data_IF_397105906519
#
_entry.id   IF_397105906519
#
_cell.length_a   1.000
_cell.length_b   1.000
_cell.length_c   1.000
_cell.angle_alpha   90.00
_cell.angle_beta   90.00
_cell.angle_gamma   90.00
#
_symmetry.space_group_name_H-M   'P 1'
#
loop_
_entity.id
_entity.type
_entity.pdbx_description
1 polymer ?
#
# COMPACT_ATOMS: atom_id res chain seq x y z
N UNK A 1 43.73 -34.38 9.53
CA UNK A 1 42.12 -34.77 9.58
C UNK A 1 41.66 -33.99 10.27
N UNK A 2 41.44 -32.45 9.92
CA UNK A 2 40.88 -31.68 10.54
C UNK A 2 39.58 -30.91 9.58
N UNK A 3 38.50 -31.06 9.24
CA UNK A 3 37.40 -30.07 9.13
C UNK A 3 37.83 -28.80 8.17
N UNK A 4 37.28 -28.79 7.11
CA UNK A 4 36.66 -27.04 6.95
C UNK A 4 35.58 -27.34 5.61
N UNK A 5 34.27 -26.76 6.13
CA UNK A 5 33.23 -25.69 5.83
C UNK A 5 32.97 -26.07 3.95
N UNK A 6 31.66 -25.72 3.80
CA UNK A 6 30.68 -25.37 3.95
C UNK A 6 30.48 -24.46 2.28
N UNK A 7 29.73 -25.06 1.65
CA UNK A 7 29.28 -25.24 0.53
C UNK A 7 27.49 -24.39 0.90
N UNK A 8 27.35 -22.81 0.97
CA UNK A 8 26.20 -22.01 0.66
C UNK A 8 25.77 -22.47 -0.70
N UNK A 9 24.88 -22.80 -1.21
CA UNK A 9 24.67 -22.06 -1.69
C UNK A 9 23.45 -20.86 -1.51
N UNK A 10 24.24 -19.54 -1.70
CA UNK A 10 23.25 -18.62 -1.47
C UNK A 10 22.23 -18.27 -2.77
N UNK A 11 21.47 -19.02 -2.48
CA UNK A 11 20.45 -18.30 -3.55
C UNK A 11 19.69 -17.41 -3.41
N UNK A 12 20.34 -16.12 -3.27
CA UNK A 12 20.34 -15.19 -3.41
C UNK A 12 19.32 -14.76 -4.68
N UNK A 13 17.12 -14.77 -4.08
CA UNK A 13 16.46 -14.49 -4.61
C UNK A 13 16.60 -12.55 -5.08
N UNK A 14 17.16 -12.27 -6.12
CA UNK A 14 17.07 -10.81 -6.77
C UNK A 14 15.86 -11.22 -7.32
N UNK A 15 14.30 -11.16 -6.88
CA UNK A 15 13.15 -11.15 -7.39
C UNK A 15 13.34 -9.35 -7.73
N UNK A 16 13.64 -9.16 -9.22
CA UNK A 16 14.13 -7.93 -9.41
C UNK A 16 12.07 -7.58 -10.01
N UNK A 17 12.12 -6.63 -9.35
CA UNK A 17 10.73 -5.56 -9.92
C UNK A 17 10.32 -5.64 -11.47
N UNK A 18 11.51 -6.18 -12.04
CA UNK A 18 11.24 -6.17 -13.66
C UNK A 18 10.38 -7.47 -14.52
N UNK A 19 10.65 -8.45 -13.49
CA UNK A 19 10.09 -9.46 -14.29
C UNK A 19 8.99 -9.90 -14.07
N UNK A 20 7.74 -9.17 -13.97
CA UNK A 20 6.23 -9.23 -13.67
C UNK A 20 5.64 -8.76 -14.66
N UNK A 21 6.13 -7.39 -15.67
CA UNK A 21 5.74 -6.92 -16.87
C UNK A 21 5.69 -7.64 -18.22
N UNK A 22 6.48 -8.74 -18.18
CA UNK A 22 6.27 -9.25 -19.26
C UNK A 22 5.15 -10.33 -20.00
N UNK A 23 3.88 -10.13 -18.83
CA UNK A 23 3.00 -11.02 -19.06
C UNK A 23 1.59 -10.30 -19.73
N UNK A 24 1.89 -8.37 -19.59
CA UNK A 24 0.52 -7.95 -19.98
C UNK A 24 0.66 -7.85 -21.61
N UNK A 25 -0.37 -8.87 -21.78
CA UNK A 25 -0.52 -8.54 -23.34
C UNK A 25 -1.58 -7.47 -23.36
N UNK A 26 -1.14 -6.39 -24.12
CA UNK A 26 -1.49 -5.45 -24.88
C UNK A 26 -3.53 -5.57 -25.22
N UNK A 27 -4.06 -5.50 -24.32
CA UNK A 27 -5.34 -5.65 -24.06
C UNK A 27 -5.68 -4.12 -25.36
N UNK A 28 -5.79 -4.62 -26.74
CA UNK A 28 -6.39 -3.41 -27.51
C UNK A 28 -6.97 -2.17 -27.40
N UNK A 29 -7.55 -2.79 -26.30
CA UNK A 29 -8.69 -1.71 -25.37
C UNK A 29 -8.20 -0.51 -24.24
N UNK A 30 -6.94 -0.97 -24.05
CA UNK A 30 -6.95 0.21 -22.95
C UNK A 30 -6.23 1.02 -23.37
N UNK A 31 -6.71 2.55 -23.73
CA UNK A 31 -6.32 3.60 -24.19
C UNK A 31 -5.73 4.34 -23.49
N UNK A 32 -4.01 4.66 -23.56
CA UNK A 32 -3.98 5.12 -22.50
C UNK A 32 -3.42 6.57 -21.97
N UNK A 33 -4.62 7.24 -22.98
CA UNK A 33 -4.76 8.80 -22.88
C UNK A 33 -6.13 9.77 -23.21
N UNK A 34 -6.97 10.21 -22.59
CA UNK A 34 -7.83 10.55 -23.04
C UNK A 34 -8.06 11.74 -22.74
N UNK A 35 -8.23 12.91 -23.28
CA UNK A 35 -8.32 14.35 -22.91
C UNK A 35 -9.46 15.03 -22.47
N UNK A 36 -10.09 15.11 -21.25
CA UNK A 36 -11.05 15.93 -20.41
C UNK A 36 -11.60 17.29 -21.84
N UNK A 37 -13.03 16.71 -22.40
CA UNK A 37 -13.46 17.54 -23.39
C UNK A 37 -13.58 19.29 -22.67
N UNK A 38 -13.56 19.22 -21.34
CA UNK A 38 -14.47 20.44 -20.68
C UNK A 38 -13.16 21.34 -19.55
N UNK A 39 -11.99 20.04 -19.45
CA UNK A 39 -10.96 20.58 -19.11
C UNK A 39 -9.46 19.84 -19.98
N UNK A 40 -9.41 21.15 -21.22
CA UNK A 40 -7.64 20.23 -21.61
C UNK A 40 -6.49 19.63 -20.76
N UNK A 41 -6.68 19.99 -19.81
CA UNK A 41 -5.35 20.12 -18.66
C UNK A 41 -5.38 18.60 -18.31
N UNK A 42 -6.95 18.43 -18.09
CA UNK A 42 -7.23 16.92 -17.12
C UNK A 42 -6.78 15.46 -18.49
N UNK A 43 -6.28 14.71 -18.26
CA UNK A 43 -6.25 13.44 -18.96
C UNK A 43 -6.66 12.51 -18.14
N UNK A 44 -7.14 10.54 -18.46
CA UNK A 44 -7.08 9.57 -17.99
C UNK A 44 -6.75 8.47 -18.72
N UNK A 45 -6.59 7.27 -18.55
CA UNK A 45 -6.58 5.95 -18.89
C UNK A 45 -7.42 5.59 -18.84
N UNK A 46 -7.78 4.47 -20.29
CA UNK A 46 -9.40 4.35 -20.49
C UNK A 46 -9.38 2.95 -20.30
N UNK A 47 -9.83 2.29 -19.82
CA UNK A 47 -10.37 0.71 -20.50
C UNK A 47 -11.44 0.46 -20.52
N UNK A 48 -12.44 0.39 -21.82
CA UNK A 48 -13.92 -0.40 -22.62
C UNK A 48 -13.88 -1.59 -22.50
N UNK A 49 -14.77 -2.34 -22.48
CA UNK A 49 -15.34 -3.83 -22.25
C UNK A 49 -15.26 -4.07 -24.28
N UNK A 50 -15.21 -4.83 -24.50
CA UNK A 50 -15.74 -5.31 -26.02
C UNK A 50 -16.87 -5.30 -26.23
N UNK A 51 -17.76 -5.29 -25.16
CA UNK A 51 -19.11 -5.18 -26.23
C UNK A 51 -19.68 -4.21 -25.31
N UNK A 52 -19.35 -2.80 -25.47
CA UNK A 52 -19.63 -1.66 -24.87
C UNK A 52 -20.72 -1.19 -26.29
N UNK A 53 -21.91 -0.99 -25.97
CA UNK A 53 -22.45 -0.02 -26.90
C UNK A 53 -23.32 1.13 -25.59
N UNK A 54 -23.38 1.85 -26.59
CA UNK A 54 -24.08 3.17 -25.62
C UNK A 54 -25.61 2.86 -25.93
N UNK A 55 -26.23 2.17 -26.67
CA UNK A 55 -27.87 2.06 -26.25
C UNK A 55 -28.09 1.18 -25.12
N UNK A 56 -26.55 1.06 -23.83
CA UNK A 56 -27.38 0.28 -23.08
C UNK A 56 -25.94 0.72 -21.72
N UNK A 57 -26.57 0.66 -20.34
CA UNK A 57 -26.00 1.38 -19.11
C UNK A 57 -24.83 0.07 -18.74
N UNK A 58 -23.61 0.93 -18.50
CA UNK A 58 -22.72 0.16 -17.90
C UNK A 58 -22.47 0.53 -16.69
N UNK A 59 -21.74 -0.42 -16.11
CA UNK A 59 -21.06 -0.47 -14.44
C UNK A 59 -19.40 0.90 -15.18
N UNK A 60 -19.33 1.28 -14.09
CA UNK A 60 -18.01 2.39 -14.06
C UNK A 60 -16.99 2.25 -12.70
N UNK A 61 -15.62 2.06 -12.83
CA UNK A 61 -14.87 2.06 -11.73
C UNK A 61 -14.04 3.09 -12.13
N UNK A 62 -14.21 4.39 -11.05
CA UNK A 62 -12.70 5.23 -11.18
C UNK A 62 -11.64 4.69 -10.57
N UNK A 63 -10.70 5.07 -10.94
CA UNK A 63 -8.93 4.81 -10.09
C UNK A 63 -8.40 5.86 -9.90
N UNK A 64 -7.98 5.91 -8.87
CA UNK A 64 -6.92 7.06 -8.07
C UNK A 64 -5.78 6.62 -7.97
N UNK A 65 -4.73 7.21 -8.26
CA UNK A 65 -3.35 6.69 -7.39
C UNK A 65 -2.59 8.04 -6.67
N UNK A 66 -1.38 7.67 -6.13
CA UNK A 66 -0.78 8.21 -5.50
C UNK A 66 0.34 9.15 -6.23
N UNK A 67 0.74 8.80 -7.40
CA UNK A 67 1.66 8.88 -8.20
C UNK A 67 1.14 9.40 -9.59
N UNK A 68 1.85 10.01 -10.79
CA UNK A 68 1.54 10.00 -11.97
C UNK A 68 1.49 9.15 -13.02
N UNK A 69 1.18 7.84 -12.73
CA UNK A 69 1.01 6.39 -14.11
C UNK A 69 -0.41 5.85 -13.86
N UNK A 70 -1.30 6.56 -14.59
CA UNK A 70 -2.62 5.87 -14.80
C UNK A 70 -2.92 4.77 -15.42
N UNK A 71 -1.62 4.16 -16.16
CA UNK A 71 -1.81 2.95 -17.08
C UNK A 71 -1.61 1.79 -16.39
N UNK A 72 -1.11 1.68 -15.44
CA UNK A 72 -0.44 0.86 -14.64
C UNK A 72 -1.82 0.55 -14.71
N UNK A 73 -2.77 0.81 -13.44
CA UNK A 73 -3.98 0.19 -12.61
C UNK A 73 -5.02 -0.41 -13.57
N UNK A 74 -5.06 0.27 -14.85
CA UNK A 74 -6.42 0.05 -16.08
C UNK A 74 -5.61 -1.16 -16.44
N UNK A 75 -4.44 -1.32 -16.79
CA UNK A 75 -3.83 -2.40 -17.63
C UNK A 75 -3.93 -3.20 -16.35
N UNK A 76 -3.71 -3.23 -15.33
CA UNK A 76 -3.62 -4.46 -13.99
C UNK A 76 -4.83 -5.13 -13.90
N UNK A 77 -5.73 -4.27 -14.10
CA UNK A 77 -7.20 -4.49 -13.18
C UNK A 77 -8.13 -5.24 -15.07
N UNK A 78 -7.61 -5.08 -15.71
CA UNK A 78 -8.27 -5.01 -17.10
C UNK A 78 -8.92 -6.15 -17.56
N UNK A 79 -8.77 -7.46 -17.28
CA UNK A 79 -9.50 -8.88 -17.38
C UNK A 79 -10.45 -8.70 -16.19
N UNK A 80 -10.56 -8.19 -15.33
CA UNK A 80 -11.28 -8.56 -14.43
C UNK A 80 -12.68 -7.40 -14.98
N UNK A 81 -12.26 -6.46 -15.47
CA UNK A 81 -12.79 -4.97 -16.39
C UNK A 81 -13.88 -5.66 -17.17
N UNK A 82 -13.08 -6.47 -18.01
CA UNK A 82 -13.86 -7.41 -19.09
C UNK A 82 -15.09 -8.27 -19.04
N UNK A 83 -13.97 -8.90 -17.69
CA UNK A 83 -15.27 -10.44 -16.97
C UNK A 83 -16.44 -10.00 -16.85
N UNK A 84 -16.69 -8.91 -16.20
CA UNK A 84 -17.73 -8.11 -15.40
C UNK A 84 -18.85 -6.82 -16.25
N UNK A 85 -17.61 -7.00 -17.88
CA UNK A 85 -18.03 -5.32 -18.53
C UNK A 85 -18.63 -4.16 -17.86
N UNK A 86 -17.39 -3.96 -17.50
CA UNK A 86 -16.93 -2.71 -16.12
C UNK A 86 -16.16 -2.03 -17.21
N UNK A 87 -16.27 -0.20 -17.07
CA UNK A 87 -16.16 0.97 -17.59
C UNK A 87 -14.62 0.84 -16.66
N UNK A 88 -13.37 1.29 -17.02
CA UNK A 88 -12.34 1.80 -15.95
C UNK A 88 -12.03 3.03 -16.58
N UNK A 89 -11.70 3.84 -15.69
CA UNK A 89 -10.76 4.88 -15.89
C UNK A 89 -10.08 5.12 -14.89
N UNK A 90 -8.80 5.87 -15.14
CA UNK A 90 -7.58 6.44 -14.00
C UNK A 90 -7.73 7.29 -14.19
N UNK A 91 -7.09 8.66 -13.59
CA UNK A 91 -6.44 10.02 -13.82
C UNK A 91 -5.08 9.74 -14.08
N UNK A 92 -4.87 10.83 -15.09
CA UNK A 92 -3.41 10.85 -15.08
C UNK A 92 -2.92 12.40 -14.33
N UNK A 93 -3.75 12.84 -13.79
CA UNK A 93 -3.67 14.06 -12.83
C UNK A 93 -3.45 14.36 -11.55
N UNK A 94 -4.47 13.01 -10.94
CA UNK A 94 -4.58 12.81 -9.56
C UNK A 94 -3.43 12.25 -8.67
N UNK A 95 -3.04 12.87 -8.07
CA UNK A 95 -1.36 12.45 -7.64
C UNK A 95 -1.43 13.13 -5.99
N UNK A 96 -0.99 12.24 -5.06
CA UNK A 96 -0.45 12.84 -3.54
C UNK A 96 0.09 14.20 -4.11
N UNK A 97 -0.56 15.18 -2.86
CA UNK A 97 0.00 16.78 -3.07
C UNK A 97 -1.52 17.74 -2.80
N UNK A 98 -1.21 18.67 -3.16
CA UNK A 98 -2.86 19.56 -2.83
C UNK A 98 -3.57 18.77 -3.10
N UNK A 99 -4.78 19.65 -1.60
CA UNK A 99 -5.88 18.18 -2.46
C UNK A 99 -6.81 18.93 -3.83
N UNK A 100 -6.78 20.62 -4.06
CA UNK A 100 -7.30 20.81 -5.08
C UNK A 100 -6.67 20.18 -6.36
N UNK A 101 -5.63 19.67 -6.15
CA UNK A 101 -5.13 18.74 -7.75
C UNK A 101 -6.21 17.65 -7.76
N UNK A 102 -6.20 17.34 -6.57
CA UNK A 102 -7.13 15.79 -6.63
C UNK A 102 -8.58 16.34 -6.92
N UNK A 103 -9.19 17.23 -6.47
CA UNK A 103 -10.65 17.46 -6.47
C UNK A 103 -10.31 18.32 -8.01
N UNK A 104 -9.48 18.94 -8.75
CA UNK A 104 -10.06 19.51 -10.22
C UNK A 104 -10.08 17.99 -11.15
N UNK A 105 -8.82 17.30 -10.90
CA UNK A 105 -9.40 16.42 -11.98
C UNK A 105 -9.90 14.97 -11.47
N UNK A 106 -10.89 15.27 -10.32
CA UNK A 106 -11.61 13.91 -10.37
C UNK A 106 -12.81 15.02 -10.96
N UNK A 107 -12.86 16.07 -10.44
CA UNK A 107 -14.49 16.93 -11.35
C UNK A 107 -14.53 16.65 -13.08
N UNK A 108 -13.32 16.88 -13.57
CA UNK A 108 -12.98 16.72 -14.74
C UNK A 108 -13.38 15.34 -15.39
N UNK A 109 -12.43 14.61 -14.79
CA UNK A 109 -12.71 13.29 -14.84
C UNK A 109 -14.12 12.69 -15.28
N UNK A 110 -14.81 12.99 -13.84
CA UNK A 110 -16.52 12.61 -13.60
C UNK A 110 -17.13 13.42 -14.57
N UNK A 111 -17.36 14.50 -15.01
CA UNK A 111 -18.07 15.41 -16.45
C UNK A 111 -17.83 14.50 -17.48
N UNK A 112 -16.57 14.49 -17.44
CA UNK A 112 -16.51 14.00 -19.19
C UNK A 112 -16.55 12.24 -19.50
N UNK A 113 -16.92 11.50 -18.93
CA UNK A 113 -17.02 10.14 -18.54
C UNK A 113 -18.83 10.13 -18.05
N UNK A 114 -19.33 11.31 -17.89
CA UNK A 114 -20.77 11.22 -17.60
C UNK A 114 -21.47 12.04 -19.30
N UNK A 115 -20.39 12.39 -19.73
CA UNK A 115 -20.85 12.94 -20.89
C UNK A 115 -20.84 11.94 -22.22
N UNK A 116 -19.32 11.19 -22.10
CA UNK A 116 -18.96 10.35 -23.47
C UNK A 116 -19.78 9.16 -23.23
N UNK A 117 -20.20 8.64 -22.12
CA UNK A 117 -20.61 6.95 -21.58
C UNK A 117 -21.68 6.86 -21.37
N UNK A 118 -22.77 5.82 -21.65
CA UNK A 118 -24.06 5.51 -21.12
C UNK A 118 -23.69 4.93 -19.93
N UNK A 119 -23.65 5.35 -18.38
CA UNK A 119 -23.43 4.79 -17.32
C UNK A 119 -24.53 4.71 -16.55
N UNK A 120 -24.64 3.62 -16.18
CA UNK A 120 -25.42 3.00 -14.79
C UNK A 120 -25.30 3.76 -13.66
N UNK A 121 -26.65 4.71 -13.41
CA UNK A 121 -25.87 5.59 -12.06
C UNK A 121 -26.03 4.25 -10.68
N UNK A 122 -26.77 3.31 -10.79
CA UNK A 122 -26.92 2.28 -9.61
C UNK A 122 -25.45 1.40 -9.39
N UNK A 123 -24.82 1.67 -10.16
CA UNK A 123 -23.44 0.86 -10.45
C UNK A 123 -22.10 1.68 -10.91
N UNK A 124 -21.76 2.78 -10.10
CA UNK A 124 -20.76 3.47 -9.88
C UNK A 124 -20.19 3.01 -8.74
N UNK A 125 -18.43 2.33 -9.36
CA UNK A 125 -17.65 2.52 -8.08
C UNK A 125 -16.05 3.58 -8.08
N UNK A 126 -15.76 3.22 -7.06
CA UNK A 126 -14.39 3.81 -7.15
C UNK A 126 -13.01 3.30 -6.36
N UNK A 127 -11.96 3.25 -7.20
CA UNK A 127 -10.52 2.11 -6.40
C UNK A 127 -9.94 3.43 -6.39
N UNK A 128 -8.70 2.84 -5.22
CA UNK A 128 -6.94 3.46 -5.30
C UNK A 128 -6.45 2.92 -4.34
N UNK A 129 -5.11 2.76 -4.32
CA UNK A 129 -3.95 2.67 -3.69
C UNK A 129 -3.54 4.18 -2.91
N UNK A 130 -3.52 3.48 -1.96
CA UNK A 130 -2.94 4.81 -0.14
C UNK A 130 -3.71 6.38 -0.74
N UNK A 131 -2.91 7.13 -0.71
CA UNK A 131 -3.51 8.08 -1.11
C UNK A 131 -4.92 8.33 -2.16
N UNK A 132 -4.55 7.91 -3.10
CA UNK A 132 -5.92 7.43 -4.24
C UNK A 132 -7.05 6.61 -3.44
N UNK A 133 -6.88 5.75 -2.50
CA UNK A 133 -7.34 5.34 -1.75
C UNK A 133 -8.53 6.45 -1.03
N UNK A 134 -7.80 7.29 -0.47
CA UNK A 134 -8.46 8.44 0.34
C UNK A 134 -9.17 9.38 -1.01
N UNK A 135 -9.12 9.77 -2.02
CA UNK A 135 -9.27 10.42 -2.68
C UNK A 135 -10.39 9.62 -3.82
N UNK A 136 -10.43 8.11 -3.83
CA UNK A 136 -11.81 7.33 -4.20
C UNK A 136 -13.08 7.32 -3.00
N UNK A 137 -12.63 7.37 -2.38
CA UNK A 137 -13.24 8.39 -0.40
C UNK A 137 -14.42 9.80 -0.75
N UNK A 138 -12.99 10.82 -1.10
CA UNK A 138 -13.33 11.84 -1.46
C UNK A 138 -14.20 11.87 -2.80
N UNK A 139 -14.14 11.44 -3.83
CA UNK A 139 -15.12 11.49 -4.96
C UNK A 139 -16.50 11.12 -4.56
N UNK A 140 -16.66 9.55 -3.23
CA UNK A 140 -18.51 9.97 -2.72
C UNK A 140 -18.62 10.88 -2.27
N UNK A 141 -17.72 11.63 -1.27
CA UNK A 141 -18.15 13.03 -0.85
C UNK A 141 -18.44 14.06 -1.57
N UNK A 142 -18.16 13.84 -2.74
CA UNK A 142 -18.27 15.11 -3.97
C UNK A 142 -19.48 15.06 -4.59
N UNK A 143 -19.80 13.55 -4.89
CA UNK A 143 -21.15 13.12 -5.86
C UNK A 143 -21.69 12.62 -4.63
N UNK A 144 -22.86 12.81 -3.37
CA UNK A 144 -23.22 11.98 -2.35
C UNK A 144 -24.66 11.04 -3.22
N UNK A 145 -24.55 9.85 -2.47
CA UNK A 145 -25.55 9.07 -3.48
C UNK A 145 -25.23 8.40 -4.88
N UNK A 146 -24.20 9.51 -5.41
CA UNK A 146 -23.78 8.80 -7.16
C UNK A 146 -22.64 7.54 -6.64
N UNK A 147 -21.70 7.75 -5.92
CA UNK A 147 -20.49 6.41 -6.08
C UNK A 147 -21.61 5.57 -4.97
N UNK A 148 -21.52 4.38 -5.68
CA UNK A 148 -22.16 2.49 -5.00
C UNK A 148 -20.97 2.04 -4.22
N UNK A 149 -19.86 1.94 -4.34
CA UNK A 149 -18.85 1.13 -3.63
C UNK A 149 -17.59 1.87 -3.56
N UNK A 150 -16.72 1.34 -2.21
CA UNK A 150 -15.44 1.68 -2.73
C UNK A 150 -14.38 0.78 -2.93
N UNK A 151 -13.66 0.26 -3.67
CA UNK A 151 -12.34 -0.53 -3.30
C UNK A 151 -11.19 0.07 -2.74
N UNK A 152 -11.15 0.26 -1.36
CA UNK A 152 -9.78 0.52 -0.71
C UNK A 152 -8.63 -0.17 -0.76
N UNK A 153 -7.48 0.22 -1.23
CA UNK A 153 -6.26 -0.37 -1.07
C UNK A 153 -5.06 0.19 -0.16
N UNK A 154 -5.06 -0.30 0.87
CA UNK A 154 -4.06 -0.17 2.09
C UNK A 154 -3.98 1.43 2.44
N UNK A 155 -5.93 2.24 2.42
CA UNK A 155 -5.90 3.12 3.05
C UNK A 155 -7.75 2.77 2.73
N UNK A 156 -8.55 4.06 3.69
CA UNK A 156 -9.69 4.36 3.21
C UNK A 156 -10.20 5.76 2.98
N UNK A 157 -10.56 5.96 4.10
CA UNK A 157 -10.84 7.93 4.09
C UNK A 157 -9.75 8.92 4.41
N UNK A 158 -9.58 10.21 3.81
CA UNK A 158 -8.71 11.32 3.83
C UNK A 158 -7.58 11.72 5.27
N UNK A 159 -8.48 10.93 6.32
CA UNK A 159 -7.80 11.06 7.58
C UNK A 159 -9.10 10.26 8.31
N UNK A 160 -8.31 9.29 9.72
CA UNK A 160 -9.68 8.79 10.35
C UNK A 160 -10.82 9.55 10.72
N UNK A 161 -10.54 11.04 11.40
CA UNK A 161 -11.32 11.99 12.06
C UNK A 161 -12.29 11.92 10.65
N UNK A 162 -11.79 12.05 9.48
CA UNK A 162 -12.79 12.98 8.54
C UNK A 162 -14.05 11.80 7.82
N UNK A 163 -14.00 10.62 8.57
CA UNK A 163 -15.24 9.91 8.32
C UNK A 163 -16.27 10.72 8.28
N UNK A 164 -17.20 10.77 7.35
CA UNK A 164 -18.19 11.69 7.69
C UNK A 164 -19.20 11.47 8.33
N UNK A 165 -20.25 11.97 9.43
CA UNK A 165 -20.97 11.62 9.81
C UNK A 165 -22.23 10.36 8.98
N UNK A 166 -22.41 11.05 8.10
CA UNK A 166 -23.34 10.42 6.74
C UNK A 166 -22.14 9.68 6.04
N UNK A 167 -22.13 8.22 5.66
CA UNK A 167 -21.43 7.77 4.63
C UNK A 167 -22.16 7.97 3.48
N UNK A 168 -21.37 8.46 2.20
CA UNK A 168 -21.95 9.15 0.79
C UNK A 168 -22.36 7.80 0.12
N UNK A 169 -21.76 6.28 0.30
CA UNK A 169 -21.93 5.50 -0.24
C UNK A 169 -22.46 4.44 0.28
N UNK A 170 -22.69 2.62 -0.37
CA UNK A 170 -23.31 1.62 -0.02
C UNK A 170 -22.56 0.65 0.27
N UNK A 171 -21.07 0.71 -0.62
CA UNK A 171 -20.27 -0.88 -0.20
C UNK A 171 -19.16 -0.12 0.01
N UNK A 172 -17.81 -0.67 1.14
CA UNK A 172 -16.32 -0.13 1.42
C UNK A 172 -15.91 -1.76 1.38
N UNK A 173 -15.26 -2.08 0.36
CA UNK A 173 -14.03 -3.11 0.62
C UNK A 173 -13.23 -2.61 0.65
N UNK A 174 -12.16 -2.67 2.02
CA UNK A 174 -11.42 -2.54 2.04
C UNK A 174 -9.79 -3.76 1.79
N UNK A 175 -8.76 -3.40 1.50
CA UNK A 175 -7.59 -4.53 1.69
C UNK A 175 -6.59 -3.94 1.89
N UNK A 176 -5.25 -4.68 2.41
CA UNK A 176 -3.97 -4.38 2.74
C UNK A 176 -2.93 -5.06 2.84
N UNK A 177 -2.13 -5.36 2.49
CA UNK A 177 -0.97 -6.15 2.57
C UNK A 177 -0.72 -6.63 4.37
N UNK A 178 -0.47 -7.97 4.13
CA UNK A 178 0.02 -8.44 5.87
C UNK A 178 1.22 -7.91 5.75
N UNK A 179 2.61 -7.04 5.05
CA UNK A 179 3.37 -6.36 5.29
C UNK A 179 2.93 -4.77 5.34
N UNK A 180 2.13 -4.26 5.18
CA UNK A 180 2.03 -2.89 4.95
C UNK A 180 1.51 -2.14 6.39
N UNK A 181 2.01 -1.33 6.44
CA UNK A 181 2.52 -0.27 7.73
C UNK A 181 0.92 0.46 8.15
N UNK A 182 0.42 0.54 6.95
CA UNK A 182 -1.26 1.52 7.66
C UNK A 182 -2.22 -0.09 7.64
N UNK A 183 -1.92 -1.12 8.34
CA UNK A 183 -2.70 -2.30 8.86
C UNK A 183 -3.70 -1.06 10.11
N UNK A 184 -2.97 -0.56 11.44
CA UNK A 184 -3.64 0.02 12.29
C UNK A 184 -4.66 1.09 11.65
N UNK A 185 -4.59 1.97 10.42
CA UNK A 185 -5.72 2.29 10.03
C UNK A 185 -6.88 2.04 9.58
N UNK A 186 -6.52 0.42 9.08
CA UNK A 186 -7.42 -0.20 8.51
C UNK A 186 -7.94 -1.22 9.55
N UNK A 187 -7.65 -1.50 10.24
CA UNK A 187 -8.13 -1.89 11.29
C UNK A 187 -9.38 -1.16 12.05
N UNK A 188 -8.70 0.36 12.66
CA UNK A 188 -9.76 1.13 13.13
C UNK A 188 -10.63 1.53 12.39
N UNK A 189 -10.69 1.54 10.87
CA UNK A 189 -11.05 1.39 9.88
C UNK A 189 -12.89 0.61 9.74
N UNK A 190 -12.37 -0.49 9.65
CA UNK A 190 -13.17 -1.47 9.86
C UNK A 190 -14.10 -1.36 11.34
N UNK A 191 -13.70 -1.16 12.33
CA UNK A 191 -14.26 -0.76 13.96
C UNK A 191 -15.41 0.16 13.66
N UNK A 192 -14.73 1.27 13.01
CA UNK A 192 -15.84 2.90 12.68
C UNK A 192 -16.83 2.39 11.83
N UNK A 193 -16.60 1.74 10.68
CA UNK A 193 -17.38 1.17 9.74
C UNK A 193 -18.31 -0.03 10.19
N UNK A 194 -17.93 -1.21 11.29
CA UNK A 194 -19.30 -1.86 12.02
C UNK A 194 -20.21 -0.60 12.92
N UNK A 195 -18.90 0.29 13.93
CA UNK A 195 -20.08 0.83 14.84
C UNK A 195 -21.31 1.67 13.55
N UNK A 196 -21.09 2.13 12.79
CA UNK A 196 -21.97 2.82 11.56
C UNK A 196 -23.23 2.00 10.94
N UNK A 197 -23.04 0.48 11.18
CA UNK A 197 -23.75 -0.77 10.65
C UNK A 197 -23.78 -0.72 8.84
N UNK A 198 -22.36 0.13 8.76
CA UNK A 198 -22.18 0.04 7.07
C UNK A 198 -21.67 -1.55 6.60
N UNK A 199 -22.33 -1.64 5.11
CA UNK A 199 -21.81 -2.83 4.76
C UNK A 199 -20.44 -2.38 4.81
N UNK A 200 -19.87 -3.18 4.46
CA UNK A 200 -18.32 -3.53 4.57
C UNK A 200 -17.52 -4.51 4.42
N UNK A 201 -16.33 -4.71 3.90
CA UNK A 201 -15.35 -6.22 4.47
C UNK A 201 -13.90 -5.34 4.85
N UNK A 202 -13.23 -5.65 5.22
CA UNK A 202 -11.83 -5.31 5.53
C UNK A 202 -10.89 -6.54 5.11
N UNK A 203 -10.16 -7.03 4.07
CA UNK A 203 -9.48 -8.19 4.04
C UNK A 203 -7.92 -7.76 3.57
N UNK A 204 -7.35 -9.09 4.30
CA UNK A 204 -5.33 -8.29 4.90
C UNK A 204 -5.15 -9.94 3.01
N UNK A 205 -4.01 -9.27 2.59
CA UNK A 205 -3.66 -10.11 1.38
C UNK A 205 -2.19 -10.37 1.48
N UNK A 206 -1.50 -11.69 1.04
CA UNK A 206 0.24 -11.54 1.09
C UNK A 206 0.59 -10.39 0.57
N UNK A 207 1.66 -9.36 1.08
CA UNK A 207 2.20 -8.43 0.31
C UNK A 207 2.42 -7.00 1.13
N UNK A 208 3.20 -6.71 1.18
CA UNK A 208 3.41 -5.07 1.84
C UNK A 208 2.19 -3.92 1.46
N UNK A 209 2.84 -2.50 1.47
CA UNK A 209 2.04 -1.16 1.06
C UNK A 209 2.30 -1.38 -0.62
N UNK A 210 1.48 -1.88 -1.21
CA UNK A 210 1.45 -2.28 -3.11
C UNK A 210 -0.34 -2.49 -3.14
N UNK A 211 -0.45 -2.04 -4.65
CA UNK A 211 -1.72 -2.46 -5.36
C UNK A 211 -1.80 -3.84 -5.17
N UNK A 212 -3.21 -4.32 -4.71
CA UNK A 212 -3.65 -5.60 -4.08
C UNK A 212 -3.44 -6.74 -5.48
N UNK A 213 -3.26 -7.64 -4.89
CA UNK A 213 -2.97 -8.66 -6.15
C UNK A 213 -4.36 -8.96 -7.17
N UNK A 214 -4.54 -9.36 -7.89
CA UNK A 214 -5.31 -9.55 -8.69
C UNK A 214 -6.37 -10.71 -8.32
N UNK A 215 -6.07 -11.34 -7.63
CA UNK A 215 -6.91 -12.21 -7.26
C UNK A 215 -7.96 -11.56 -5.64
N UNK A 216 -7.52 -10.95 -5.07
CA UNK A 216 -8.03 -10.30 -3.66
C UNK A 216 -8.81 -8.98 -4.51
N UNK A 217 -8.29 -8.36 -5.81
CA UNK A 217 -8.91 -7.17 -6.30
C UNK A 217 -10.35 -7.55 -7.05
N UNK A 218 -10.79 -8.93 -7.19
CA UNK A 218 -11.82 -9.77 -8.41
C UNK A 218 -12.31 -9.56 -7.20
N UNK A 219 -11.42 -10.15 -6.09
CA UNK A 219 -12.69 -10.86 -4.73
C UNK A 219 -13.53 -9.55 -4.21
N UNK A 220 -13.27 -8.75 -3.81
CA UNK A 220 -13.59 -7.19 -3.43
C UNK A 220 -15.12 -6.68 -4.35
N UNK A 221 -14.63 -6.85 -5.91
CA UNK A 221 -15.56 -6.59 -6.79
C UNK A 221 -16.64 -7.59 -6.75
N UNK A 222 -16.19 -8.69 -7.00
CA UNK A 222 -16.93 -10.11 -7.09
C UNK A 222 -18.39 -9.88 -5.49
N UNK A 223 -17.77 -9.28 -4.26
CA UNK A 223 -18.39 -8.91 -3.11
C UNK A 223 -19.64 -7.63 -3.63
N UNK A 224 -18.83 -6.87 -4.06
CA UNK A 224 -19.82 -5.74 -4.51
C UNK A 224 -21.09 -6.20 -5.33
N UNK A 225 -20.88 -7.27 -6.00
CA UNK A 225 -21.90 -7.62 -6.91
C UNK A 225 -22.67 -8.93 -6.77
N UNK A 226 -22.76 -9.28 -5.43
CA UNK A 226 -23.06 -10.20 -4.63
C UNK A 226 -24.45 -8.91 -3.85
N UNK A 227 -23.56 -8.07 -2.92
CA UNK A 227 -24.18 -7.16 -2.51
C UNK A 227 -25.28 -6.22 -3.02
N UNK A 228 -25.05 -5.98 -4.75
CA UNK A 228 -26.27 -5.22 -5.75
C UNK A 228 -27.16 -6.19 -5.54
N UNK A 229 -27.07 -7.38 -6.07
CA UNK A 229 -27.73 -8.45 -5.93
C UNK A 229 -28.88 -8.74 -4.52
N UNK A 230 -28.26 -8.99 -3.57
CA UNK A 230 -28.51 -9.24 -2.41
C UNK A 230 -29.94 -7.39 -2.05
N UNK A 231 -29.25 -6.46 -2.79
CA UNK A 231 -30.16 -4.99 -2.24
C UNK A 231 -30.95 -5.18 -3.88
N UNK A 232 -31.19 -6.13 -4.66
CA UNK A 232 -31.82 -5.63 -5.80
C UNK A 232 -31.49 -4.55 -6.87
N UNK A 233 -30.29 -4.29 -7.14
CA UNK A 233 -29.73 -3.56 -7.77
C UNK A 233 -29.46 -4.25 -9.11
N UNK A 234 -28.93 -5.51 -8.67
CA UNK A 234 -28.94 -6.36 -10.20
C UNK A 234 -29.61 -7.75 -10.06
N UNK A 235 -29.83 -8.06 -11.49
CA UNK A 235 -30.66 -9.40 -11.06
C UNK A 235 -29.77 -10.65 -11.05
N UNK A 236 -30.10 -11.11 -10.00
CA UNK A 236 -29.50 -12.30 -9.27
C UNK A 236 -29.01 -13.60 -10.53
N UNK A 237 -28.06 -13.74 -10.70
CA UNK A 237 -27.49 -14.93 -12.00
C UNK A 237 -27.20 -16.39 -10.91
N UNK A 238 -27.96 -17.28 -10.63
CA UNK A 238 -27.70 -18.74 -10.38
C UNK A 238 -27.13 -18.88 -10.61
N UNK A 239 -26.46 -19.03 -11.80
CA UNK A 239 -25.13 -20.56 -11.98
C UNK A 239 -23.32 -19.29 -11.73
N UNK A 240 -23.59 -17.83 -11.84
CA UNK A 240 -22.49 -17.46 -11.21
C UNK A 240 -22.63 -17.40 -10.03
N UNK A 241 -23.52 -17.16 -8.95
CA UNK A 241 -23.62 -17.32 -8.13
C UNK A 241 -22.57 -18.58 -7.50
N UNK A 242 -23.45 -19.81 -7.71
CA UNK A 242 -22.84 -21.36 -7.59
C UNK A 242 -21.78 -21.30 -7.87
N UNK A 243 -20.76 -20.78 -8.87
CA UNK A 243 -19.55 -20.90 -9.06
C UNK A 243 -18.95 -20.72 -8.20
N UNK A 244 -19.43 -19.00 -7.67
CA UNK A 244 -18.58 -18.33 -6.91
C UNK A 244 -18.41 -18.64 -5.68
N UNK A 245 -19.73 -19.11 -5.13
CA UNK A 245 -19.70 -20.14 -3.51
C UNK A 245 -18.78 -21.41 -3.61
N UNK A 246 -18.58 -22.29 -4.78
CA UNK A 246 -17.92 -23.46 -4.78
C UNK A 246 -16.59 -22.91 -5.15
N UNK A 247 -15.93 -21.46 -5.56
CA UNK A 247 -14.67 -21.09 -5.61
C UNK A 247 -14.44 -20.51 -3.90
N UNK A 248 -15.45 -20.16 -3.10
CA UNK A 248 -14.92 -19.49 -1.98
C UNK A 248 -14.98 -21.24 -0.88
N UNK A 249 -15.96 -21.77 -0.82
CA UNK A 249 -15.85 -23.37 -0.31
C UNK A 249 -14.76 -23.78 -0.32
N UNK A 250 -13.42 -23.69 -1.91
CA UNK A 250 -12.69 -24.16 -2.12
C UNK A 250 -11.62 -23.73 -0.84
N UNK A 251 -11.38 -22.34 -1.29
CA UNK A 251 -10.47 -21.26 -0.53
C UNK A 251 -10.54 -21.80 0.72
N UNK A 252 -11.79 -21.72 1.58
CA UNK A 252 -11.90 -22.09 2.65
C UNK A 252 -11.48 -23.34 3.31
N UNK A 253 -11.79 -24.64 2.41
CA UNK A 253 -11.09 -25.84 2.45
C UNK A 253 -9.44 -25.82 2.80
N UNK A 254 -8.69 -25.14 2.19
CA UNK A 254 -7.43 -24.90 1.89
C UNK A 254 -6.70 -24.39 3.26
N UNK A 255 -7.40 -23.32 3.71
CA UNK A 255 -7.18 -22.85 4.67
C UNK A 255 -7.17 -23.55 5.98
N UNK A 256 -8.40 -24.68 5.79
CA UNK A 256 -8.61 -25.40 7.28
C UNK A 256 -7.76 -26.33 7.01
N UNK A 257 -6.88 -27.12 6.10
CA UNK A 257 -6.34 -28.16 5.69
C UNK A 257 -4.95 -27.68 6.31
N UNK A 258 -4.23 -25.81 5.74
CA UNK A 258 -3.11 -25.29 6.01
C UNK A 258 -3.24 -24.99 7.53
N UNK A 259 -4.41 -25.29 8.33
CA UNK A 259 -4.39 -25.02 9.66
C UNK A 259 -4.39 -23.38 10.19
N UNK A 260 -4.62 -22.83 8.74
CA UNK A 260 -4.98 -20.92 9.43
C UNK A 260 -6.17 -20.67 9.86
N UNK A 261 -6.74 -21.16 10.91
CA UNK A 261 -7.95 -21.31 11.93
C UNK A 261 -8.42 -19.49 11.56
N UNK A 262 -7.79 -18.81 12.06
CA UNK A 262 -8.41 -17.18 12.24
C UNK A 262 -8.90 -17.13 10.79
N UNK A 263 -8.12 -17.57 9.69
CA UNK A 263 -8.87 -16.96 8.19
C UNK A 263 -9.76 -18.10 7.58
N UNK A 264 -9.79 -18.90 8.34
CA UNK A 264 -10.67 -20.25 8.06
C UNK A 264 -12.36 -19.68 8.61
N UNK A 265 -12.37 -18.95 9.79
CA UNK A 265 -12.98 -18.62 10.34
C UNK A 265 -14.10 -17.61 9.93
N UNK A 266 -12.87 -17.01 9.48
CA UNK A 266 -13.35 -15.68 8.75
C UNK A 266 -14.04 -15.84 7.27
N UNK A 267 -13.68 -16.47 6.94
CA UNK A 267 -14.09 -17.28 5.20
C UNK A 267 -15.53 -17.80 5.40
N UNK A 268 -15.48 -18.75 6.76
CA UNK A 268 -16.73 -19.76 6.48
C UNK A 268 -17.60 -18.42 6.77
N UNK A 269 -17.74 -17.73 7.73
CA UNK A 269 -18.63 -16.50 8.26
C UNK A 269 -19.03 -15.56 6.68
N UNK A 270 -18.06 -15.21 6.29
CA UNK A 270 -17.71 -14.61 5.23
C UNK A 270 -18.95 -15.43 3.75
N UNK A 271 -18.51 -16.62 3.81
CA UNK A 271 -20.04 -17.22 2.96
C UNK A 271 -20.90 -17.36 3.50
N UNK A 272 -21.04 -17.28 4.47
CA UNK A 272 -22.79 -17.31 5.04
C UNK A 272 -23.79 -15.90 4.83
N UNK A 273 -22.58 -14.80 4.86
CA UNK A 273 -23.04 -13.49 4.78
C UNK A 273 -23.04 -13.13 3.12
N UNK A 274 -22.68 -13.70 2.24
CA UNK A 274 -22.45 -13.69 0.78
C UNK A 274 -23.56 -14.47 0.18
N UNK A 275 -23.74 -15.27 0.68
CA UNK A 275 -24.77 -16.47 0.06
C UNK A 275 -26.02 -17.02 0.74
N UNK A 276 -26.10 -16.66 2.10
CA UNK A 276 -26.91 -16.83 2.73
C UNK A 276 -28.72 -16.09 1.81
N UNK A 277 -28.80 -15.17 1.29
CA UNK A 277 -29.76 -14.66 0.57
C UNK A 277 -30.31 -15.39 -0.61
N UNK A 278 -29.59 -16.21 -1.30
CA UNK A 278 -29.81 -17.32 -2.42
C UNK A 278 -29.78 -18.79 -1.92
N UNK A 279 -29.00 -19.26 -1.30
CA UNK A 279 -29.20 -20.61 -0.35
C UNK A 279 -28.68 -21.00 0.50
N UNK A 280 -29.22 -22.15 1.02
CA UNK A 280 -29.07 -22.57 2.60
C UNK A 280 -27.48 -22.57 3.03
N UNK A 281 -26.61 -21.52 3.57
CA UNK A 281 -25.32 -22.29 3.94
C UNK A 281 -25.18 -21.72 5.47
N UNK A 282 -25.92 -22.27 6.19
CA UNK A 282 -26.32 -21.92 8.14
C UNK A 282 -25.02 -22.88 8.33
N UNK A 283 -24.90 -24.10 7.46
CA UNK A 283 -23.91 -24.86 8.19
C UNK A 283 -22.27 -24.19 8.26
N UNK A 284 -22.00 -23.02 7.89
CA UNK A 284 -20.93 -22.16 7.73
C UNK A 284 -20.93 -21.22 9.39
N UNK A 285 -22.20 -21.17 9.72
CA UNK A 285 -21.72 -19.90 10.93
C UNK A 285 -21.64 -21.27 12.05
N UNK A 286 -21.84 -22.18 12.10
CA UNK A 286 -21.67 -23.00 12.70
C UNK A 286 -20.37 -23.58 12.99
N UNK A 287 -20.09 -24.02 11.85
CA UNK A 287 -17.92 -24.19 11.17
C UNK A 287 -17.46 -23.29 11.57
N UNK A 288 -17.85 -21.95 11.38
CA UNK A 288 -16.71 -20.96 12.07
C UNK A 288 -16.85 -21.10 13.30
N UNK A 289 -18.00 -21.08 14.13
CA UNK A 289 -17.87 -21.12 15.50
C UNK A 289 -17.49 -22.66 16.21
N UNK A 290 -17.08 -23.42 15.73
CA UNK A 290 -16.38 -24.41 15.87
C UNK A 290 -15.01 -24.63 15.91
N UNK A 291 -14.26 -23.69 14.82
CA UNK A 291 -13.09 -23.35 14.46
C UNK A 291 -12.80 -22.51 15.35
N UNK A 292 -13.34 -21.65 16.23
CA UNK A 292 -13.33 -20.46 16.92
C UNK A 292 -12.89 -20.66 18.56
N UNK A 293 -13.28 -22.26 18.58
CA UNK A 293 -13.08 -23.15 19.46
C UNK A 293 -12.40 -23.43 20.14
N UNK A 294 -11.45 -23.85 19.11
CA UNK A 294 -10.03 -24.35 19.05
C UNK A 294 -8.87 -23.59 19.59
N UNK A 295 -8.11 -24.45 20.60
CA UNK A 295 -7.23 -23.84 21.27
C UNK A 295 -5.80 -22.77 20.30
N UNK A 296 -5.54 -23.37 19.08
CA UNK A 296 -4.92 -22.62 18.16
C UNK A 296 -5.25 -21.37 17.45
N UNK A 297 -6.87 -21.47 17.74
CA UNK A 297 -7.41 -19.95 17.12
C UNK A 297 -7.14 -18.66 18.26
N UNK A 298 -7.37 -19.15 19.49
CA UNK A 298 -7.21 -18.40 20.82
C UNK A 298 -5.87 -17.96 20.84
N UNK A 299 -5.02 -18.81 20.45
CA UNK A 299 -3.19 -18.42 20.61
C UNK A 299 -3.21 -17.50 19.55
N UNK A 300 -3.29 -17.75 18.12
CA UNK A 300 -2.74 -17.08 17.33
C UNK A 300 -3.88 -15.42 17.55
N UNK A 301 -5.07 -15.48 18.17
CA UNK A 301 -5.75 -14.05 18.35
C UNK A 301 -4.96 -13.56 19.81
N UNK A 302 -4.44 -14.41 20.43
CA UNK A 302 -3.90 -13.49 21.74
C UNK A 302 -2.33 -13.13 20.78
N UNK A 303 -1.95 -13.59 20.16
CA UNK A 303 -0.54 -13.41 19.24
C UNK A 303 -0.63 -12.42 18.91
N UNK A 304 -1.66 -12.04 17.67
CA UNK A 304 -2.58 -11.20 17.28
C UNK A 304 -2.36 -9.79 17.62
N UNK A 305 -3.25 -9.84 18.92
CA UNK A 305 -3.34 -9.21 20.00
C UNK A 305 -2.41 -7.98 20.34
N UNK A 306 -1.45 -8.88 20.92
CA UNK A 306 -0.73 -8.52 21.46
C UNK A 306 0.55 -7.37 20.27
N UNK A 307 1.12 -8.31 19.30
CA UNK A 307 1.90 -7.71 18.59
C UNK A 307 0.83 -5.93 17.99
N UNK A 308 -0.19 -6.32 17.99
CA UNK A 308 -1.20 -4.89 17.38
C UNK A 308 -0.87 -3.91 18.06
N UNK A 309 -0.81 -4.31 19.71
CA UNK A 309 -0.63 -3.39 20.66
C UNK A 309 0.76 -2.68 20.49
N UNK A 310 1.83 -3.88 20.33
CA UNK A 310 3.59 -3.28 20.19
C UNK A 310 3.32 -2.88 18.96
N UNK A 311 2.91 -2.74 17.71
CA UNK A 311 3.10 -1.84 16.63
C UNK A 311 2.29 -0.53 16.82
N UNK A 312 0.67 -0.52 17.24
CA UNK A 312 0.44 0.77 17.94
C UNK A 312 1.17 1.97 18.62
N UNK A 313 1.84 1.05 19.53
CA UNK A 313 3.26 1.96 20.32
C UNK A 313 4.21 2.36 19.87
N UNK A 314 4.81 1.55 18.84
CA UNK A 314 6.24 2.03 18.06
C UNK A 314 5.67 2.80 16.81
N UNK A 315 4.39 3.07 16.35
CA UNK A 315 3.83 4.10 15.98
C UNK A 315 3.50 5.42 16.57
N UNK A 316 3.02 5.19 17.73
CA UNK A 316 3.04 6.69 18.73
C UNK A 316 3.89 6.99 18.99
N UNK A 317 5.27 6.25 19.52
CA UNK A 317 6.38 6.71 19.98
C UNK A 317 7.07 7.66 18.30
N UNK A 318 6.95 6.78 17.38
CA UNK A 318 7.21 7.41 15.93
C UNK A 318 6.51 9.11 15.69
N UNK A 319 5.62 8.51 15.90
CA UNK A 319 4.96 9.92 15.23
C UNK A 319 5.09 11.05 16.47
N UNK A 320 5.36 11.11 17.64
CA UNK A 320 5.62 12.21 18.65
C UNK A 320 7.02 12.31 18.54
N UNK A 321 7.83 11.56 17.98
CA UNK A 321 9.10 11.84 17.48
C UNK A 321 9.19 12.81 16.49
N UNK A 322 8.54 12.44 15.51
CA UNK A 322 8.62 13.29 13.89
C UNK A 322 8.22 14.91 14.51
N UNK A 323 6.60 14.72 15.13
CA UNK A 323 5.99 16.20 15.43
C UNK A 323 7.28 16.83 16.25
N UNK A 324 8.11 16.38 17.58
CA UNK A 324 8.75 17.34 18.28
C UNK A 324 9.94 17.38 17.30
N UNK A 325 10.74 16.59 16.25
CA UNK A 325 11.75 17.34 15.43
C UNK A 325 11.07 18.34 14.76
N UNK A 326 10.01 18.76 14.73
CA UNK A 326 9.53 19.98 14.09
C UNK A 326 9.35 20.95 14.63
N UNK A 327 9.34 21.13 16.38
CA UNK A 327 9.35 22.19 17.44
C UNK A 327 10.57 21.90 17.81
N UNK A 328 11.17 23.35 18.18
CA UNK A 328 12.31 23.32 18.76
C UNK A 328 12.42 23.54 20.69
N UNK A 329 11.13 23.53 20.63
CA UNK A 329 10.70 23.46 22.43
C UNK A 329 11.06 22.03 23.20
N UNK A 330 10.90 20.88 21.87
CA UNK A 330 10.98 19.69 22.66
C UNK A 330 12.32 19.15 22.68
N UNK A 331 13.24 19.60 22.75
CA UNK A 331 14.77 18.49 22.68
C UNK A 331 14.60 17.85 23.77
N UNK A 332 14.76 17.61 24.64
CA UNK A 332 14.71 16.74 25.59
C UNK A 332 13.74 15.49 25.83
N UNK A 333 12.73 15.86 25.03
CA UNK A 333 11.37 14.78 24.52
C UNK A 333 11.69 13.63 23.35
N UNK A 334 12.76 15.07 22.34
CA UNK A 334 13.04 14.28 21.49
C UNK A 334 14.28 13.05 21.33
N UNK A 335 15.00 13.62 21.77
CA UNK A 335 16.23 13.07 22.57
C UNK A 335 15.70 11.17 23.54
N UNK A 336 14.99 11.14 24.72
CA UNK A 336 14.04 10.31 25.26
C UNK A 336 13.83 9.38 23.57
N UNK A 337 13.02 10.12 23.11
CA UNK A 337 11.91 9.17 21.89
C UNK A 337 12.73 8.16 21.07
N UNK A 338 13.93 9.27 20.79
CA UNK A 338 15.05 8.80 19.66
C UNK A 338 15.81 7.39 20.59
N UNK A 339 15.96 7.90 21.51
CA UNK A 339 16.73 5.90 21.82
C UNK A 339 15.73 5.28 22.46
N UNK A 340 14.05 5.65 22.75
CA UNK A 340 13.16 4.54 22.66
C UNK A 340 13.18 4.17 20.98
N UNK A 341 13.31 4.56 20.10
CA UNK A 341 12.80 4.12 18.68
C UNK A 341 14.34 3.33 18.29
N UNK A 342 15.47 3.68 19.17
CA UNK A 342 16.37 2.90 18.91
C UNK A 342 16.20 1.25 19.83
N UNK A 343 16.15 1.35 20.79
CA UNK A 343 15.30 -0.07 21.95
C UNK A 343 13.94 -0.49 21.04
N UNK A 344 13.41 0.28 20.54
CA UNK A 344 11.89 -0.27 19.48
C UNK A 344 12.93 -1.26 18.33
N UNK A 345 13.99 -0.71 17.82
CA UNK A 345 14.26 -1.62 16.86
C UNK A 345 14.99 -2.49 16.79
N UNK A 346 15.68 -2.68 18.03
CA UNK A 346 16.36 -3.77 18.77
C UNK A 346 15.22 -4.93 19.37
N UNK A 347 14.63 -4.37 19.45
CA UNK A 347 13.19 -5.71 19.92
C UNK A 347 12.66 -6.06 18.65
N UNK A 348 12.12 -5.17 17.99
CA UNK A 348 11.76 -5.86 16.52
C UNK A 348 12.57 -6.36 15.90
N UNK A 349 13.94 -6.67 15.56
CA UNK A 349 15.09 -7.58 14.78
C UNK A 349 14.85 -8.76 14.59
N UNK A 350 14.84 -8.79 15.76
CA UNK A 350 14.93 -10.64 16.29
C UNK A 350 13.51 -11.39 15.79
N UNK A 351 12.49 -10.75 16.21
CA UNK A 351 11.44 -11.10 15.57
C UNK A 351 11.27 -11.00 13.91
N UNK A 352 11.59 -10.09 13.36
CA UNK A 352 11.83 -9.93 11.65
C UNK A 352 12.05 -11.25 11.07
N UNK A 353 13.51 -11.47 11.74
CA UNK A 353 14.09 -13.14 11.43
C UNK A 353 13.27 -14.39 11.72
N UNK A 354 12.41 -14.19 12.23
CA UNK A 354 11.94 -15.52 13.02
C UNK A 354 10.77 -16.45 12.00
N UNK A 355 11.22 -17.63 12.16
CA UNK A 355 9.93 -18.29 10.83
C UNK A 355 8.67 -18.56 11.12
N UNK A 356 8.16 -17.44 12.30
CA UNK A 356 6.66 -17.13 12.47
C UNK A 356 6.27 -16.18 11.83
N UNK A 357 5.46 -16.55 10.75
CA UNK A 357 5.01 -15.34 9.99
C UNK A 357 4.28 -14.41 10.36
N UNK A 358 3.48 -14.23 11.57
CA UNK A 358 3.01 -13.10 11.68
C UNK A 358 3.69 -12.60 12.94
N UNK A 359 4.72 -12.48 13.42
CA UNK A 359 6.03 -12.12 14.19
C UNK A 359 6.62 -11.55 13.00
N UNK A 360 7.04 -12.28 12.11
CA UNK A 360 8.23 -11.23 11.09
C UNK A 360 7.00 -9.97 10.52
N UNK A 361 6.15 -10.25 9.94
CA UNK A 361 5.28 -9.50 9.46
C UNK A 361 4.73 -8.05 10.62
N UNK A 362 4.89 -8.99 11.81
CA UNK A 362 4.39 -7.35 12.66
C UNK A 362 6.00 -6.47 12.70
N UNK A 363 7.15 -7.41 13.03
CA UNK A 363 8.26 -6.88 12.95
C UNK A 363 8.81 -5.83 11.67
N UNK A 364 8.20 -6.49 10.68
CA UNK A 364 8.26 -5.77 9.39
C UNK A 364 7.66 -4.62 9.13
N UNK A 365 6.94 -4.52 9.49
CA UNK A 365 5.66 -3.41 9.67
C UNK A 365 5.86 -2.54 10.78
N UNK A 366 6.73 -2.74 11.52
CA UNK A 366 7.40 -1.78 12.55
C UNK A 366 8.24 -1.13 11.92
N UNK A 367 9.62 -1.63 11.78
CA UNK A 367 10.95 -1.26 11.14
C UNK A 367 10.60 -0.63 9.81
N UNK A 368 9.85 -1.50 8.82
CA UNK A 368 9.37 -0.31 7.22
C UNK A 368 9.08 0.88 7.86
N UNK A 369 8.02 0.75 9.18
CA UNK A 369 7.28 2.21 9.42
C UNK A 369 8.74 3.07 9.78
N UNK A 370 9.21 3.00 10.34
CA UNK A 370 10.34 3.94 11.31
C UNK A 370 10.99 4.40 10.05
N UNK A 371 11.54 3.12 9.62
CA UNK A 371 12.72 3.86 8.58
C UNK A 371 12.12 4.37 6.90
N UNK A 372 10.65 4.00 6.36
CA UNK A 372 10.42 4.73 5.67
C UNK A 372 10.01 6.44 5.70
N UNK A 373 9.49 6.37 7.23
CA UNK A 373 9.49 8.16 7.67
C UNK A 373 10.13 8.44 7.60
N UNK A 374 11.33 8.11 8.46
CA UNK A 374 12.88 8.54 8.58
C UNK A 374 13.57 9.39 7.22
N UNK A 375 13.31 7.96 6.22
CA UNK A 375 13.55 9.00 5.17
C UNK A 375 12.99 9.80 4.43
N UNK A 376 12.17 9.73 4.52
CA UNK A 376 11.22 10.70 3.37
C UNK A 376 11.51 11.67 4.31
N UNK A 377 10.93 12.10 5.51
CA UNK A 377 11.19 13.44 6.50
C UNK A 377 12.51 13.79 6.21
N UNK A 378 13.94 13.11 6.51
CA UNK A 378 15.45 13.01 6.07
C UNK A 378 15.60 14.17 4.84
N UNK A 379 15.06 13.29 3.99
CA UNK A 379 14.61 14.44 2.49
C UNK A 379 14.22 15.36 2.60
N UNK A 380 12.91 15.85 3.20
CA UNK A 380 11.98 16.84 3.09
C UNK A 380 13.59 17.94 4.21
N UNK A 381 14.11 17.64 5.36
CA UNK A 381 14.39 18.22 6.01
C UNK A 381 16.30 18.79 5.56
N UNK A 382 16.80 17.67 4.81
CA UNK A 382 17.89 17.78 3.79
C UNK A 382 17.85 19.16 2.66
N UNK A 383 16.24 18.99 2.06
CA UNK A 383 16.03 20.12 0.92
C UNK A 383 15.96 21.53 1.72
N UNK A 384 15.22 21.39 2.72
CA UNK A 384 14.91 22.58 3.78
C UNK A 384 16.29 23.07 4.59
N UNK A 385 17.69 22.75 4.61
CA UNK A 385 18.63 23.08 4.94
C UNK A 385 18.81 22.70 6.84
N UNK A 386 17.66 21.81 7.20
CA UNK A 386 17.80 21.80 8.57
C UNK A 386 18.31 20.34 9.01
N UNK A 387 19.75 20.55 9.03
CA UNK A 387 20.44 19.83 8.92
C UNK A 387 20.48 18.90 10.01
N UNK A 388 20.80 19.64 11.44
CA UNK A 388 20.32 18.37 12.24
C UNK A 388 19.48 17.67 12.30
N UNK A 389 18.06 17.93 11.91
CA UNK A 389 16.83 16.96 11.57
C UNK A 389 17.05 15.96 10.74
N UNK A 390 18.01 16.23 9.66
CA UNK A 390 18.01 15.45 8.69
C UNK A 390 18.91 14.26 8.81
N UNK A 391 20.13 14.86 9.81
CA UNK A 391 20.97 13.54 10.53
C UNK A 391 20.35 12.52 11.10
N UNK A 392 19.31 13.16 11.74
CA UNK A 392 18.45 12.67 12.96
C UNK A 392 17.98 11.16 12.34
N UNK A 393 17.08 12.06 11.37
CA UNK A 393 16.58 10.94 10.59
C UNK A 393 17.04 10.03 9.93
N UNK A 394 17.91 10.57 8.72
CA UNK A 394 18.87 9.05 7.99
C UNK A 394 19.68 8.27 9.15
N UNK A 395 20.31 8.76 10.38
CA UNK A 395 20.65 8.14 11.31
C UNK A 395 19.99 6.59 11.51
N UNK A 396 18.67 7.30 12.07
CA UNK A 396 17.52 6.39 12.37
C UNK A 396 17.47 5.16 11.48
N UNK A 397 16.77 6.04 10.27
CA UNK A 397 16.41 4.97 8.75
C UNK A 397 17.70 3.55 8.73
N UNK A 398 18.80 4.16 8.36
CA UNK A 398 19.84 3.35 8.12
C UNK A 398 19.92 2.32 9.41
N UNK A 399 20.25 2.82 10.29
CA UNK A 399 19.91 1.42 11.60
C UNK A 399 19.24 0.46 11.36
N UNK A 400 17.64 0.59 10.67
CA UNK A 400 16.77 -0.28 10.31
C UNK A 400 16.97 -1.20 8.71
N UNK A 401 17.07 0.06 7.98
CA UNK A 401 17.76 -0.46 6.43
C UNK A 401 19.47 0.09 6.53
N UNK A 402 20.34 -1.22 7.36
CA UNK A 402 21.30 -1.05 6.82
C UNK A 402 22.30 -0.96 5.41
N UNK A 403 21.50 -1.51 4.24
CA UNK A 403 21.86 -1.55 3.28
C UNK A 403 21.01 -0.39 1.88
N UNK A 404 20.65 0.40 2.62
CA UNK A 404 19.74 1.90 2.01
C UNK A 404 20.74 2.59 1.38
N UNK A 405 21.60 2.32 0.36
CA UNK A 405 22.54 3.35 0.22
C UNK A 405 21.84 4.62 -0.49
N UNK A 406 20.78 4.93 -0.34
CA UNK A 406 19.98 6.71 -0.47
C UNK A 406 20.26 6.99 0.38
N UNK A 407 19.89 6.47 1.97
CA UNK A 407 19.69 6.97 3.16
C UNK A 407 21.31 7.08 4.05
N UNK A 408 22.55 6.54 3.27
CA UNK A 408 24.18 6.43 3.73
C UNK A 408 24.25 7.88 3.22
N UNK A 409 23.64 7.78 1.54
CA UNK A 409 24.34 8.90 0.86
C UNK A 409 23.42 10.36 0.92
N UNK A 410 22.76 10.73 1.22
CA UNK A 410 22.07 11.56 1.89
C UNK A 410 21.95 12.26 3.21
N UNK A 411 22.70 10.95 4.53
CA UNK A 411 23.17 11.32 5.53
C UNK A 411 24.69 11.96 5.16
N UNK A 412 25.44 11.59 3.86
CA UNK A 412 26.72 11.96 4.09
C UNK A 412 26.86 13.74 3.36
N UNK A 413 25.60 13.77 2.82
CA UNK A 413 24.92 15.01 2.26
C UNK A 413 24.82 16.22 3.54
N UNK A 414 23.56 15.47 4.38
CA UNK A 414 23.50 16.39 5.58
C UNK A 414 24.81 16.56 5.93
N UNK A 415 25.85 15.45 6.35
CA UNK A 415 27.11 16.05 7.10
C UNK A 415 28.16 16.89 6.26
N UNK A 416 27.94 16.86 5.40
CA UNK A 416 29.06 17.82 4.74
C UNK A 416 28.54 19.01 4.75
N UNK A 417 27.29 19.16 5.10
CA UNK A 417 26.71 20.80 4.67
C UNK A 417 26.69 20.97 6.26
N UNK A 418 26.64 20.38 7.20
CA UNK A 418 27.19 20.61 8.68
C UNK A 418 28.99 20.63 8.82
N UNK A 419 29.55 20.86 7.75
CA UNK A 419 30.87 20.80 8.23
C UNK A 419 31.64 19.78 9.08
N UNK A 420 31.06 18.48 8.99
CA UNK A 420 31.46 17.42 9.89
C UNK A 420 32.07 16.86 8.61
N UNK A 421 33.46 16.96 8.13
CA UNK A 421 34.07 16.68 7.12
C UNK A 421 33.93 15.17 6.96
N UNK A 422 35.35 14.52 8.38
CA UNK A 422 35.32 13.14 8.69
C UNK A 422 33.36 11.99 8.32
N UNK A 423 32.61 12.25 9.32
CA UNK A 423 31.78 11.77 8.94
C UNK A 423 31.09 11.58 8.35
N UNK A 424 31.09 12.60 6.81
CA UNK A 424 30.24 12.94 5.75
C UNK A 424 30.88 11.74 4.94
N UNK A 425 32.12 11.53 5.05
CA UNK A 425 33.12 10.76 4.22
C UNK A 425 32.90 9.00 4.34
N UNK A 426 32.92 8.73 6.02
CA UNK A 426 32.41 7.86 6.01
C UNK A 426 30.81 7.36 5.63
N UNK A 427 29.77 8.07 5.98
CA UNK A 427 28.82 7.85 5.20
C UNK A 427 28.64 7.48 4.07
N UNK A 428 29.56 8.04 3.16
CA UNK A 428 29.83 8.40 1.78
C UNK A 428 30.25 6.75 1.35
N UNK A 429 31.43 6.67 2.24
CA UNK A 429 32.12 5.01 1.91
C UNK A 429 31.01 4.19 2.06
N UNK A 430 30.23 3.80 2.91
CA UNK A 430 29.31 3.35 3.07
C UNK A 430 28.32 3.34 2.33
N UNK A 431 27.78 4.13 1.87
CA UNK A 431 26.86 4.34 0.80
C UNK A 431 27.46 3.57 -0.73
N UNK A 432 28.36 3.74 -0.80
CA UNK A 432 29.08 3.28 -2.44
C UNK A 432 29.12 1.85 -2.17
N UNK A 433 29.97 1.40 -0.45
CA UNK A 433 29.84 0.16 -0.37
C UNK A 433 28.69 -1.14 -0.36
N UNK A 434 27.25 -0.07 0.05
CA UNK A 434 26.18 -0.95 0.15
C UNK A 434 25.30 -0.86 -1.37
N UNK A 435 26.18 -0.07 -2.52
CA UNK A 435 25.80 0.07 -3.49
C UNK A 435 25.44 1.02 -3.95
N UNK A 436 26.01 2.37 -3.74
CA UNK A 436 26.02 3.59 -3.99
C UNK A 436 26.84 3.64 -5.56
N UNK A 437 26.06 4.14 -6.31
CA UNK A 437 27.18 4.18 -7.82
C UNK A 437 26.91 5.43 -9.13
N UNK A 438 25.89 6.39 -8.23
CA UNK A 438 25.46 7.48 -9.25
C UNK A 438 26.97 8.70 -9.18
N UNK A 439 28.05 8.15 -10.26
CA UNK A 439 28.92 8.89 -10.48
C UNK A 439 28.88 10.22 -10.64
N UNK A 440 28.22 10.13 -11.89
CA UNK A 440 27.73 11.92 -11.66
C UNK A 440 27.01 12.63 -11.13
N UNK A 441 26.29 12.09 -9.80
CA UNK A 441 25.71 12.68 -8.92
C UNK A 441 26.92 12.68 -8.06
N UNK A 442 27.63 12.45 -7.58
CA UNK A 442 29.72 12.31 -6.40
C UNK A 442 29.82 13.48 -7.20
N UNK A 443 29.84 13.34 -8.23
CA UNK A 443 30.81 15.17 -8.88
C UNK A 443 29.89 16.23 -8.84
N UNK A 444 28.60 16.51 -8.91
CA UNK A 444 27.85 17.31 -9.46
C UNK A 444 27.09 17.89 -8.48
N UNK A 445 26.87 17.03 -7.11
CA UNK A 445 25.99 17.51 -5.97
C UNK A 445 26.85 18.62 -5.12
N UNK A 446 25.93 19.88 -5.28
CA UNK A 446 26.54 21.11 -4.27
C UNK A 446 26.71 20.55 -2.59
N UNK A 447 25.53 19.64 -2.52
CA UNK A 447 26.08 19.41 -0.76
C UNK A 447 27.43 18.68 -0.86
N UNK A 448 28.17 18.05 -1.38
CA UNK A 448 29.80 17.80 -1.16
C UNK A 448 30.87 18.48 -1.58
N UNK A 449 30.07 19.48 -1.80
CA UNK A 449 31.32 20.71 -2.70
C UNK A 449 32.29 20.98 -1.01
N UNK A 450 32.01 20.91 0.53
CA UNK A 450 33.21 20.99 1.23
C UNK A 450 34.22 19.17 1.62
N UNK A 451 34.05 18.52 0.69
CA UNK A 451 34.57 17.41 1.02
C UNK A 451 34.86 16.83 -0.27
N UNK A 452 34.69 17.40 -1.35
CA UNK A 452 35.21 17.21 -3.22
C UNK A 452 36.55 16.48 -3.18
N UNK A 453 37.20 18.02 -2.95
CA UNK A 453 38.85 18.06 -2.71
C UNK A 453 39.72 17.00 -2.21
N UNK A 454 38.69 16.48 -0.92
CA UNK A 454 39.32 15.41 0.06
C UNK A 454 39.82 14.04 -1.20
N UNK A 455 41.38 13.62 -0.28
CA UNK A 455 41.83 12.55 -1.01
C UNK A 455 40.99 11.02 -0.70
N UNK A 456 40.34 11.20 0.35
CA UNK A 456 39.34 9.65 0.44
C UNK A 456 37.88 10.29 -0.03
N UNK A 457 37.94 11.00 -0.64
CA UNK A 457 36.39 11.63 -1.74
C UNK A 457 37.23 11.04 -2.41
N UNK A 458 38.66 10.54 -3.34
CA UNK A 458 38.46 10.53 -4.96
C UNK A 458 38.58 9.25 -4.43
N UNK A 459 39.02 8.08 -3.44
CA UNK A 459 39.13 7.13 -3.50
C UNK A 459 37.93 6.89 -3.02
N UNK A 460 36.86 6.95 -2.51
CA UNK A 460 35.21 6.35 -2.78
C UNK A 460 34.65 6.44 -4.17
N UNK A 461 34.76 7.61 -4.70
CA UNK A 461 34.35 7.99 -6.43
C UNK A 461 35.41 6.83 -7.25
N UNK A 462 36.33 6.78 -7.37
CA UNK A 462 37.22 5.78 -7.93
C UNK A 462 36.38 4.25 -7.70
N UNK A 463 35.87 3.77 -6.16
CA UNK A 463 34.76 2.45 -6.01
C UNK A 463 33.80 2.34 -6.81
N UNK A 464 33.12 3.72 -6.88
CA UNK A 464 31.69 3.66 -7.28
C UNK A 464 31.95 3.69 -8.52
N UNK A 465 32.52 4.14 -9.40
CA UNK A 465 33.06 3.97 -10.80
C UNK A 465 33.06 2.19 -11.35
N UNK A 466 34.20 2.01 -10.25
CA UNK A 466 34.16 0.73 -10.92
C UNK A 466 33.14 -0.61 -10.46
N UNK A 467 32.40 -0.36 -9.60
CA UNK A 467 31.04 -0.88 -9.47
C UNK A 467 30.14 -0.93 -10.53
N UNK A 468 30.29 0.21 -10.96
CA UNK A 468 29.16 0.69 -12.08
C UNK A 468 29.40 -0.24 -13.58
N UNK A 469 31.51 -0.53 -13.52
CA UNK A 469 31.69 -1.28 -14.61
C UNK A 469 31.82 -2.69 -14.85
N UNK A 470 31.16 -3.19 -13.79
CA UNK A 470 31.05 -4.73 -13.25
C UNK A 470 29.97 -5.54 -13.50
N UNK A 471 28.76 -4.48 -13.78
CA UNK A 471 27.65 -4.62 -13.67
C UNK A 471 26.91 -4.58 -15.48
N UNK A 472 27.49 -3.84 -15.85
CA UNK A 472 27.70 -4.07 -17.70
C UNK A 472 27.94 -5.52 -17.92
#
# INVERSE_FOLDING_TARGET
MKSMFLSYFVCFAFVSYTFVVSQIKPLDRVISKIVCQHDTSQAYALFLPSGYDSSRKYPILYCFKPEKDALYPVAYYADIMERYGVIMVCSWNSQNGPWQVCIDALHAVWKDTHHRFSIDPDRVYATGFSGGARTASELATRYPGQVTGIIGIGAGFSTLQAIPPIIPFRYFYGLYGNRDYNKSEMIYLDEELSKRQMMHRIVEFEGIHQWAPFTDFSEGFEWMMLNEMRDGKRTPDSTWIAQLFDKRHEQLKTSLHQKNFVDAARMARAIYDDFHFTMPCSAFVALADSVQKLKAYSDEMALRSDLQQREVHTQNIMDDFLFNLENPLFEPERDMQLQMLYKLTKEWQPLYNTKNEIKSNAAYRCLDYIARLCRARGNGYLNQRVLPKAVACFDLARTVWPDDAASHYNLACALALSGKTNKALDALETAVKVGFNDVPLLDTDPDLNSVRSDKKFNSIRKKAEHSTTSKK
#
